data_IF_344584730214
#
_entry.id   IF_344584730214
#
_cell.length_a   1.000
_cell.length_b   1.000
_cell.length_c   1.000
_cell.angle_alpha   90.00
_cell.angle_beta   90.00
_cell.angle_gamma   90.00
#
_symmetry.space_group_name_H-M   'P 1'
#
loop_
_entity.id
_entity.type
_entity.pdbx_description
1 polymer ?
#
# COMPACT_ATOMS: atom_id res chain seq x y z
N UNK A 1 -37.61 -3.27 -2.54
CA UNK A 1 -36.42 -2.12 -1.90
C UNK A 1 -36.38 -1.15 -3.09
N UNK A 2 -36.34 -0.14 -2.51
CA UNK A 2 -36.42 1.11 -3.47
C UNK A 2 -35.08 1.05 -4.41
N UNK A 3 -34.95 1.02 -5.68
CA UNK A 3 -33.44 1.36 -6.61
C UNK A 3 -32.31 2.61 -5.41
N UNK A 4 -33.17 3.11 -5.13
CA UNK A 4 -32.45 4.61 -4.44
C UNK A 4 -31.30 3.95 -3.28
N UNK A 5 -31.96 2.81 -2.65
CA UNK A 5 -31.87 2.16 -1.50
C UNK A 5 -30.62 1.25 -1.40
N UNK A 6 -30.51 0.66 -3.25
CA UNK A 6 -29.53 -0.36 -3.56
C UNK A 6 -28.55 0.35 -3.93
N UNK A 7 -28.66 1.50 -5.16
CA UNK A 7 -27.19 2.34 -4.97
C UNK A 7 -26.96 2.86 -3.76
N UNK A 8 -27.25 3.18 -2.63
CA UNK A 8 -26.56 3.97 -1.61
C UNK A 8 -26.01 2.68 -0.91
N UNK A 9 -26.74 1.61 -0.98
CA UNK A 9 -25.96 0.13 -0.82
C UNK A 9 -24.67 -0.66 -1.40
N UNK A 10 -24.72 -0.25 -2.51
CA UNK A 10 -23.08 -0.69 -3.10
C UNK A 10 -22.08 0.83 -3.21
N UNK A 11 -22.91 1.97 -3.28
CA UNK A 11 -21.65 2.79 -3.22
C UNK A 11 -20.86 2.98 -1.40
N UNK A 12 -21.60 2.51 -0.45
CA UNK A 12 -21.42 1.45 0.86
C UNK A 12 -20.36 0.61 1.03
N UNK A 13 -20.73 -0.36 0.18
CA UNK A 13 -19.85 -1.22 0.31
C UNK A 13 -18.37 -1.13 -0.57
N UNK A 14 -18.96 -0.43 -1.88
CA UNK A 14 -17.34 0.06 -2.12
C UNK A 14 -16.49 1.23 -1.78
N UNK A 15 -17.21 1.83 -0.44
CA UNK A 15 -16.77 2.67 0.52
C UNK A 15 -15.71 1.68 1.55
N UNK A 16 -16.19 1.14 2.11
CA UNK A 16 -15.53 -0.29 2.78
C UNK A 16 -14.63 -0.81 1.85
N UNK A 17 -14.55 -1.44 1.04
CA UNK A 17 -13.84 -2.13 0.58
C UNK A 17 -12.24 -0.96 -0.04
N UNK A 18 -12.95 -0.06 -0.39
CA UNK A 18 -11.53 0.76 -0.41
C UNK A 18 -10.79 1.41 0.79
N UNK A 19 -11.58 1.62 1.95
CA UNK A 19 -10.93 1.66 2.77
C UNK A 19 -10.23 0.24 3.72
N UNK A 20 -10.74 -0.72 3.51
CA UNK A 20 -9.60 -1.80 3.78
C UNK A 20 -8.68 -2.23 2.80
N UNK A 21 -8.60 -1.58 1.34
CA UNK A 21 -7.21 -1.72 0.82
C UNK A 21 -6.27 -0.75 0.96
N UNK A 22 -6.94 0.45 1.71
CA UNK A 22 -6.20 1.63 2.26
C UNK A 22 -4.87 1.07 3.06
N UNK A 23 -6.03 0.89 4.61
CA UNK A 23 -5.63 0.21 5.56
C UNK A 23 -4.49 -0.83 4.87
N UNK A 24 -4.60 -1.83 4.23
CA UNK A 24 -3.79 -2.77 3.86
C UNK A 24 -2.61 -2.04 3.53
N UNK A 25 -2.53 -1.13 2.32
CA UNK A 25 -1.37 -0.61 1.63
C UNK A 25 -0.74 -0.06 3.07
N UNK A 26 -1.06 0.60 3.91
CA UNK A 26 -0.25 1.42 4.96
C UNK A 26 -0.06 0.44 5.63
N UNK A 27 -0.01 -1.16 6.29
CA UNK A 27 0.27 -1.92 6.89
C UNK A 27 1.67 -2.43 6.41
N UNK A 28 1.78 -2.96 4.85
CA UNK A 28 2.51 -3.20 4.02
C UNK A 28 3.60 -2.15 4.31
N UNK A 29 3.30 -0.98 3.74
CA UNK A 29 4.42 0.24 3.62
C UNK A 29 5.04 0.05 5.71
N UNK A 30 4.17 0.21 6.42
CA UNK A 30 4.74 -0.04 7.80
C UNK A 30 5.25 -0.71 8.04
N UNK A 31 5.16 -1.72 7.35
CA UNK A 31 6.20 -3.10 7.68
C UNK A 31 7.77 -3.08 6.87
N UNK A 32 7.47 -2.41 6.17
CA UNK A 32 8.81 -2.35 5.10
C UNK A 32 9.79 -1.15 5.87
N UNK A 33 8.66 -0.25 6.43
CA UNK A 33 9.59 0.72 6.88
C UNK A 33 10.46 0.01 8.59
N UNK A 34 9.66 -0.52 9.17
CA UNK A 34 9.92 -0.93 10.07
C UNK A 34 11.85 -1.84 9.66
N UNK A 35 11.97 -2.38 8.99
CA UNK A 35 13.09 -3.25 8.22
C UNK A 35 14.15 -2.48 8.31
N UNK A 36 14.00 -1.27 8.13
CA UNK A 36 15.07 -0.30 7.89
C UNK A 36 16.07 -0.29 7.29
N UNK A 37 15.95 -1.39 6.23
CA UNK A 37 16.93 -1.70 4.79
C UNK A 37 18.41 -2.55 5.54
N UNK A 38 17.75 -3.09 6.63
CA UNK A 38 19.06 -3.99 6.98
C UNK A 38 18.86 -5.27 7.55
N UNK A 39 17.56 -5.60 8.41
CA UNK A 39 16.92 -7.27 8.40
C UNK A 39 16.65 -7.46 6.93
N UNK A 40 16.65 -8.92 6.52
CA UNK A 40 16.84 -9.57 5.51
C UNK A 40 14.67 -9.41 5.24
N UNK A 41 14.25 -8.94 4.12
CA UNK A 41 12.89 -9.02 4.44
C UNK A 41 12.70 -9.61 2.53
N UNK A 42 11.21 -9.55 2.20
CA UNK A 42 10.54 -9.97 1.08
C UNK A 42 9.35 -9.08 0.77
N UNK A 43 9.17 -8.47 -0.08
CA UNK A 43 7.66 -7.67 -0.62
C UNK A 43 7.63 -8.31 -1.58
N UNK A 44 6.50 -7.81 -1.51
CA UNK A 44 5.28 -8.16 -3.44
C UNK A 44 4.82 -6.99 -3.37
N UNK A 45 5.29 -5.92 -4.56
CA UNK A 45 4.58 -4.87 -5.20
C UNK A 45 4.16 -4.76 -6.22
N UNK A 46 2.54 -5.24 -6.30
CA UNK A 46 1.95 -5.25 -7.88
C UNK A 46 2.31 -6.44 -8.70
N UNK A 47 2.44 -7.52 -7.47
CA UNK A 47 2.67 -9.03 -8.44
C UNK A 47 4.37 -9.03 -8.61
N UNK A 48 5.07 -8.58 -8.46
CA UNK A 48 6.56 -8.64 -8.19
C UNK A 48 7.10 -8.27 -7.00
N UNK A 49 7.84 -9.92 -6.05
CA UNK A 49 8.22 -9.75 -5.25
C UNK A 49 9.60 -9.77 -5.18
N UNK A 50 10.41 -8.68 -4.90
CA UNK A 50 11.74 -8.47 -4.63
C UNK A 50 12.20 -8.89 -2.76
N UNK A 51 13.17 -9.35 -2.98
CA UNK A 51 13.81 -9.71 -1.48
C UNK A 51 15.30 -9.04 -1.64
N UNK A 52 15.14 -8.03 -0.02
CA UNK A 52 16.31 -7.83 0.48
C UNK A 52 16.95 -8.67 1.59
N UNK A 53 18.45 -8.63 0.98
CA UNK A 53 19.14 -10.23 2.00
C UNK A 53 19.63 -9.49 3.04
N UNK A 54 19.33 -9.84 4.03
CA UNK A 54 20.22 -9.62 5.53
C UNK A 54 21.48 -9.25 5.25
N UNK A 55 21.59 -7.80 5.87
CA UNK A 55 23.05 -7.50 6.02
C UNK A 55 23.73 -8.45 7.04
N UNK A 56 24.81 -9.22 6.60
CA UNK A 56 25.79 -9.66 7.66
C UNK A 56 27.50 -8.84 7.74
N UNK A 57 27.32 -8.51 8.87
CA UNK A 57 28.63 -7.83 8.86
C UNK A 57 29.85 -8.39 9.06
N UNK A 58 30.26 -10.02 8.86
CA UNK A 58 31.07 -10.86 8.18
C UNK A 58 31.41 -10.68 6.89
N UNK A 59 30.53 -10.70 5.79
CA UNK A 59 30.09 -10.10 4.55
C UNK A 59 29.91 -8.96 4.04
N UNK A 60 30.78 -8.15 5.03
CA UNK A 60 30.70 -6.44 4.43
C UNK A 60 30.77 -5.94 2.92
N UNK A 61 30.29 -5.69 2.05
CA UNK A 61 30.37 -5.04 0.80
C UNK A 61 30.12 -3.83 0.71
N UNK A 62 30.25 -2.85 0.40
CA UNK A 62 30.03 -1.54 0.48
C UNK A 62 28.93 -1.37 -1.29
N UNK A 63 29.64 -2.07 -2.06
CA UNK A 63 28.67 -1.38 -3.37
C UNK A 63 27.59 -2.96 -3.41
N UNK A 64 27.60 -3.84 -2.58
CA UNK A 64 26.30 -4.97 -2.06
C UNK A 64 25.32 -3.96 -1.17
N UNK A 65 26.06 -3.03 0.03
CA UNK A 65 25.21 -2.08 0.49
C UNK A 65 24.26 -0.91 -0.08
N UNK A 66 25.05 -0.28 -0.90
CA UNK A 66 24.44 0.40 -1.77
C UNK A 66 23.10 -0.13 -2.38
N UNK A 67 23.77 -1.07 -3.20
CA UNK A 67 22.34 -1.69 -3.85
C UNK A 67 20.96 -2.19 -3.06
N UNK A 68 21.46 -2.85 -2.07
CA UNK A 68 20.25 -3.12 -0.80
C UNK A 68 19.48 -1.67 -0.11
N UNK A 69 20.23 -0.79 -0.09
CA UNK A 69 19.46 0.59 -0.17
C UNK A 69 18.68 1.15 -0.96
N UNK A 70 19.39 0.92 -1.83
CA UNK A 70 18.32 1.58 -3.50
C UNK A 70 16.94 0.42 -3.92
N UNK A 71 16.98 -0.99 -3.07
CA UNK A 71 16.16 -1.72 -3.54
C UNK A 71 15.39 -1.67 -2.40
N UNK A 72 15.49 -1.23 -1.22
CA UNK A 72 14.65 -0.44 -0.17
C UNK A 72 13.84 0.32 -0.12
N UNK A 73 14.38 1.70 -0.50
CA UNK A 73 13.85 2.93 -1.31
C UNK A 73 13.11 3.08 -2.09
N UNK A 74 13.44 1.75 -3.05
CA UNK A 74 12.55 1.56 -4.54
C UNK A 74 11.33 1.12 -3.99
N UNK A 75 10.84 -0.11 -3.01
CA UNK A 75 9.66 -0.92 -2.18
C UNK A 75 9.47 0.33 -1.13
N UNK A 76 10.22 1.06 -0.58
CA UNK A 76 8.50 2.01 -0.26
C UNK A 76 8.45 3.29 -1.01
N UNK A 77 9.03 3.59 -1.60
CA UNK A 77 8.65 4.26 -3.18
C UNK A 77 7.29 3.91 -3.74
N UNK A 78 7.62 2.56 -3.91
CA UNK A 78 6.68 1.44 -4.99
C UNK A 78 5.41 1.54 -3.97
N UNK A 79 5.30 1.18 -2.48
CA UNK A 79 4.24 1.19 -1.83
C UNK A 79 3.63 2.39 -1.29
N UNK A 80 4.35 3.40 -1.31
CA UNK A 80 4.07 4.63 -0.93
C UNK A 80 2.98 5.18 -2.51
N UNK A 81 3.08 4.67 -3.56
CA UNK A 81 2.17 5.09 -5.00
C UNK A 81 0.94 4.56 -4.49
N UNK A 82 1.25 2.91 -3.83
CA UNK A 82 -0.12 2.04 -3.75
C UNK A 82 -0.94 2.99 -2.38
N UNK A 83 -0.46 3.20 -1.58
CA UNK A 83 -0.72 4.27 -0.61
C UNK A 83 -1.77 5.38 -0.82
N UNK A 84 -1.00 5.88 -1.40
CA UNK A 84 -1.82 7.35 -2.52
C UNK A 84 -2.66 6.68 -3.44
N UNK A 85 -2.52 5.58 -4.76
CA UNK A 85 -3.81 5.09 -4.92
C UNK A 85 -4.90 5.05 -4.42
N UNK A 86 -4.91 4.27 -2.89
CA UNK A 86 -5.85 3.84 -2.53
C UNK A 86 -6.36 4.94 -1.38
N UNK A 87 -5.60 6.00 -1.09
CA UNK A 87 -6.55 7.21 -0.36
C UNK A 87 -6.80 7.34 -1.66
N UNK A 88 -6.79 7.87 -2.91
CA UNK A 88 -7.18 8.74 -3.77
C UNK A 88 -8.54 7.98 -4.27
N UNK A 89 -8.89 6.81 -4.33
CA UNK A 89 -9.47 5.75 -4.49
C UNK A 89 -10.83 5.99 -3.12
N UNK A 90 -10.91 5.91 -1.62
CA UNK A 90 -11.22 6.12 -0.60
C UNK A 90 -11.99 7.38 -1.19
N UNK A 91 -11.13 8.59 -0.92
CA UNK A 91 -11.75 9.82 -2.00
C UNK A 91 -12.56 10.15 -2.67
N UNK A 92 -12.52 9.29 -3.69
CA UNK A 92 -13.59 9.14 -4.55
C UNK A 92 -14.88 8.71 -4.36
N UNK A 93 -14.89 7.40 -3.74
CA UNK A 93 -16.24 6.96 -3.43
C UNK A 93 -16.57 7.81 -2.37
N UNK A 94 -16.02 8.25 -1.39
CA UNK A 94 -16.62 9.28 -0.33
C UNK A 94 -17.41 10.19 -1.04
N UNK A 95 -16.27 10.59 -2.39
CA UNK A 95 -17.03 12.07 -2.83
C UNK A 95 -18.61 11.46 -4.05
N UNK A 96 -18.67 10.37 -4.26
CA UNK A 96 -19.91 9.62 -4.57
C UNK A 96 -20.80 9.07 -4.05
N UNK A 97 -20.20 8.79 -2.82
CA UNK A 97 -21.69 8.28 -1.78
C UNK A 97 -22.39 9.22 -1.30
N UNK A 98 -21.79 10.65 -1.39
CA UNK A 98 -22.17 11.84 -1.01
C UNK A 98 -23.01 12.79 -1.59
N UNK A 99 -22.41 12.15 -3.32
CA UNK A 99 -23.00 13.00 -4.11
C UNK A 99 -24.76 12.44 -4.36
N UNK A 100 -24.88 10.78 -4.10
CA UNK A 100 -26.18 10.54 -4.14
C UNK A 100 -27.27 10.23 -3.15
N UNK A 101 -26.43 10.84 -1.66
CA UNK A 101 -26.99 10.68 -0.62
C UNK A 101 -27.98 12.64 -0.24
N UNK A 102 -27.21 13.37 -1.16
CA UNK A 102 -28.01 14.65 -0.84
C UNK A 102 -28.73 15.00 -1.86
N UNK A 103 -28.66 13.95 -2.96
CA UNK A 103 -29.71 14.00 -4.02
C UNK A 103 -30.95 13.37 -3.82
#
# INVERSE_FOLDING_TARGET
>A
MSEYTESIKKAADALDLAEQAFALATNRLATVRCHNGQSGYSVTVNGVTVAVSQCDSRTYQGTLIRGREMIHLGALKALGAEVQTAADRVRDCRAYLASIVVA
#
